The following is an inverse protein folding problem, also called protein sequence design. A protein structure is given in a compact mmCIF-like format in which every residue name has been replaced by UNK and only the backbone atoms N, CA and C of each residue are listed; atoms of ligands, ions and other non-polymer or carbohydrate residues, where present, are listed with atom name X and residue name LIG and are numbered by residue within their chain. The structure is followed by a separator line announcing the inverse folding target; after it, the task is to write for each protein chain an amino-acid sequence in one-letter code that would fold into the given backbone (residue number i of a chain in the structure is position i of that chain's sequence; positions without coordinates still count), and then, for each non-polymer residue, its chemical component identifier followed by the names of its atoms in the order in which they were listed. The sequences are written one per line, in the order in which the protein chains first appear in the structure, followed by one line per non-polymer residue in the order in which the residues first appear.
data_IF_632599203339
#
_entry.id   IF_632599203339
#
_cell.length_a   1.000
_cell.length_b   1.000
_cell.length_c   1.000
_cell.angle_alpha   90.00
_cell.angle_beta   90.00
_cell.angle_gamma   90.00
#
_symmetry.space_group_name_H-M   'P 1'
#
loop_
_entity.id
_entity.type
_entity.pdbx_description
1 polymer ?
#
# COMPACT_ATOMS: atom_id res chain seq x y z
N UNK A 1 -0.56 -20.82 -11.98
CA UNK A 1 0.53 -19.39 -11.54
C UNK A 1 0.84 -19.77 -10.40
N UNK A 2 2.24 -19.70 -9.94
CA UNK A 2 3.07 -19.60 -9.02
C UNK A 2 2.18 -18.06 -7.85
N UNK A 3 2.45 -18.40 -7.01
CA UNK A 3 2.00 -16.75 -6.00
C UNK A 3 2.69 -15.92 -6.38
N UNK A 4 4.20 -16.20 -6.22
CA UNK A 4 5.34 -15.27 -7.10
C UNK A 4 5.01 -14.75 -8.21
N UNK A 5 4.75 -15.37 -8.84
CA UNK A 5 4.00 -15.29 -10.76
C UNK A 5 2.95 -14.18 -10.27
N UNK A 6 2.03 -14.92 -9.97
CA UNK A 6 0.84 -14.08 -9.73
C UNK A 6 1.04 -12.82 -9.37
N UNK A 7 1.65 -12.71 -8.22
CA UNK A 7 1.97 -11.41 -7.42
C UNK A 7 3.44 -10.79 -7.00
N UNK A 8 3.41 -9.84 -8.36
CA UNK A 8 4.92 -9.24 -8.28
C UNK A 8 4.36 -8.01 -9.20
N UNK A 9 5.90 -7.08 -9.07
CA UNK A 9 5.56 -5.61 -9.49
C UNK A 9 5.47 -4.58 -8.57
N UNK A 10 5.56 -3.45 -9.39
CA UNK A 10 4.36 -2.56 -8.66
C UNK A 10 2.66 -2.23 -8.38
N UNK A 11 2.40 -2.56 -6.95
CA UNK A 11 0.89 -2.26 -6.65
C UNK A 11 0.95 -1.08 -6.21
N UNK A 12 0.01 -0.30 -7.20
CA UNK A 12 -0.39 1.45 -6.02
C UNK A 12 -1.68 0.95 -4.91
N UNK A 13 -1.47 1.89 -3.75
CA UNK A 13 -2.37 1.70 -2.92
C UNK A 13 -3.33 2.85 -3.70
N UNK A 14 -4.47 2.65 -4.17
CA UNK A 14 -5.33 3.28 -4.80
C UNK A 14 -6.15 4.01 -4.00
N UNK A 15 -6.19 5.84 -3.92
CA UNK A 15 -6.49 6.90 -3.36
C UNK A 15 -8.55 6.40 -3.39
N UNK A 16 -9.26 6.34 -2.89
CA UNK A 16 -10.72 6.37 -2.70
C UNK A 16 -10.97 7.73 -2.61
N UNK A 17 -11.80 7.81 -3.95
CA UNK A 17 -12.18 9.12 -4.50
C UNK A 17 -13.59 9.15 -3.75
N UNK A 18 -13.84 10.46 -3.53
CA UNK A 18 -14.76 10.93 -2.27
C UNK A 18 -15.48 12.28 -3.39
N UNK A 19 -16.88 12.06 -3.12
CA UNK A 19 -17.59 13.45 -3.82
C UNK A 19 -17.68 14.35 -2.32
N UNK A 20 -18.51 16.03 -3.14
CA UNK A 20 -18.19 16.59 -2.26
C UNK A 20 -19.06 16.64 -0.83
N UNK A 21 -20.20 15.37 -0.65
CA UNK A 21 -21.04 15.03 0.20
C UNK A 21 -20.51 13.84 1.19
N UNK A 22 -19.21 13.45 0.75
CA UNK A 22 -18.26 12.19 1.09
C UNK A 22 -18.65 11.32 0.79
N UNK A 23 -19.88 10.46 -0.25
CA UNK A 23 -20.31 9.88 -0.87
C UNK A 23 -19.15 9.31 -1.96
N UNK A 24 -18.59 7.41 -1.85
CA UNK A 24 -17.89 7.10 -2.52
C UNK A 24 -18.28 7.71 -4.27
N UNK A 25 -16.54 8.35 -4.62
CA UNK A 25 -16.93 8.41 -6.38
C UNK A 25 -16.56 7.28 -7.04
N UNK A 26 -17.74 6.78 -7.59
CA UNK A 26 -17.41 5.38 -8.13
C UNK A 26 -17.01 5.35 -9.55
N UNK A 27 -17.02 6.55 -10.06
CA UNK A 27 -16.64 6.80 -11.43
C UNK A 27 -15.10 7.23 -11.66
N UNK A 28 -14.88 8.15 -10.47
CA UNK A 28 -13.83 8.68 -10.20
C UNK A 28 -12.71 7.36 -9.57
N UNK A 29 -13.36 6.37 -9.15
CA UNK A 29 -12.45 5.01 -8.46
C UNK A 29 -12.16 4.74 -10.02
N UNK A 30 -13.24 4.07 -10.74
CA UNK A 30 -13.19 3.44 -12.04
C UNK A 30 -11.96 4.03 -12.89
N UNK A 31 -12.34 5.84 -13.20
CA UNK A 31 -11.26 6.22 -14.06
C UNK A 31 -9.69 6.50 -12.96
N UNK A 32 -9.65 6.18 -12.17
CA UNK A 32 -8.05 5.84 -11.33
C UNK A 32 -7.60 4.51 -11.52
N UNK A 33 -8.51 3.46 -11.94
CA UNK A 33 -8.12 2.47 -11.99
C UNK A 33 -7.39 1.98 -13.08
N UNK A 34 -8.39 2.37 -14.63
CA UNK A 34 -7.80 2.57 -15.90
C UNK A 34 -6.68 3.35 -15.65
N UNK A 35 -6.12 4.34 -14.93
CA UNK A 35 -4.89 5.33 -15.57
C UNK A 35 -4.07 4.33 -15.12
N UNK A 36 -3.86 3.46 -13.77
CA UNK A 36 -3.11 3.34 -13.01
C UNK A 36 -2.69 1.48 -13.93
N UNK A 37 -3.68 1.15 -14.01
CA UNK A 37 -3.22 0.19 -15.42
C UNK A 37 -2.82 0.38 -16.05
N UNK A 38 -2.99 1.24 -17.23
CA UNK A 38 -2.67 2.05 -18.46
C UNK A 38 -0.81 2.40 -17.81
N UNK A 39 -0.91 3.28 -16.58
CA UNK A 39 0.53 3.30 -16.43
C UNK A 39 1.58 2.56 -16.27
N UNK A 40 1.19 0.84 -16.35
CA UNK A 40 1.90 0.21 -16.32
C UNK A 40 2.11 -0.48 -14.40
N UNK A 41 1.30 -0.18 -13.76
CA UNK A 41 0.62 -1.10 -12.54
C UNK A 41 0.61 -2.26 -12.79
N UNK A 42 1.71 -3.23 -12.39
CA UNK A 42 1.58 -4.89 -12.08
C UNK A 42 -0.06 -5.11 -11.24
N UNK A 43 -0.54 -4.30 -10.27
CA UNK A 43 -1.59 -4.47 -9.41
C UNK A 43 -1.74 -3.43 -8.88
N UNK A 44 -3.37 -3.55 -8.21
CA UNK A 44 -4.03 -2.65 -7.24
C UNK A 44 -4.25 -2.92 -5.95
N UNK A 45 -3.51 -2.10 -5.24
CA UNK A 45 -4.57 -2.44 -3.44
C UNK A 45 -5.49 -1.80 -3.54
N UNK A 46 -6.84 -1.82 -3.45
CA UNK A 46 -8.51 -0.82 -2.68
C UNK A 46 -8.08 -1.02 -1.11
N UNK A 47 -8.89 -0.15 -0.86
CA UNK A 47 -8.47 -0.54 0.63
C UNK A 47 -7.43 -0.60 1.83
N UNK A 48 -6.39 -0.31 1.04
CA UNK A 48 -5.14 0.29 1.71
C UNK A 48 -5.01 1.32 2.63
N UNK A 49 -4.26 1.32 3.59
CA UNK A 49 -4.04 2.77 4.42
C UNK A 49 -4.03 3.87 3.80
N UNK A 50 -4.18 3.96 2.80
CA UNK A 50 -4.03 5.36 1.43
C UNK A 50 -4.85 5.17 0.63
N UNK A 51 -5.51 3.97 1.07
CA UNK A 51 -7.18 3.94 0.38
C UNK A 51 -8.08 4.65 1.62
N UNK A 52 -8.12 4.95 2.50
CA UNK A 52 -8.70 5.58 4.00
C UNK A 52 -9.58 3.90 4.36
N UNK A 53 -9.49 3.06 4.23
CA UNK A 53 -10.71 2.28 4.69
C UNK A 53 -10.74 2.19 6.37
N UNK A 54 -10.22 2.77 7.23
CA UNK A 54 -10.46 2.75 8.76
C UNK A 54 -12.10 3.30 8.58
N UNK A 55 -12.29 4.63 7.59
CA UNK A 55 -13.47 5.54 7.63
C UNK A 55 -14.28 5.22 6.65
N UNK A 56 -14.49 4.03 5.89
CA UNK A 56 -15.73 3.23 5.37
C UNK A 56 -16.64 2.72 6.24
N UNK A 57 -17.75 2.41 6.32
CA UNK A 57 -18.20 0.82 6.62
C UNK A 57 -18.66 0.20 5.86
N UNK A 58 -19.57 -1.23 6.61
CA UNK A 58 -18.71 -2.48 5.95
C UNK A 58 -19.28 -2.70 4.51
N UNK A 59 -20.67 -1.93 3.73
CA UNK A 59 -21.35 -2.23 2.68
C UNK A 59 -20.26 -0.83 1.42
N UNK A 60 -20.06 0.08 2.05
CA UNK A 60 -19.28 0.94 1.44
C UNK A 60 -17.72 0.17 1.04
N UNK A 61 -16.92 -0.65 1.76
CA UNK A 61 -15.50 -1.28 1.59
C UNK A 61 -16.26 -2.48 0.35
N UNK A 62 -17.28 -3.11 0.65
CA UNK A 62 -17.26 -4.04 -0.50
C UNK A 62 -17.90 -3.35 -1.80
N UNK A 63 -18.74 -2.16 -1.84
CA UNK A 63 -18.79 -1.76 -3.24
C UNK A 63 -17.49 -1.41 -3.69
N UNK A 64 -16.67 -0.74 -2.99
CA UNK A 64 -15.42 -0.24 -3.38
C UNK A 64 -14.73 -1.62 -4.24
N UNK A 65 -14.51 -2.65 -3.26
CA UNK A 65 -14.07 -3.71 -4.17
C UNK A 65 -14.80 -3.92 -5.13
N UNK A 66 -15.94 -3.99 -5.24
CA UNK A 66 -17.40 -4.60 -6.41
C UNK A 66 -16.79 -3.36 -7.59
N UNK A 67 -16.49 -2.60 -7.62
CA UNK A 67 -15.94 -0.91 -8.41
C UNK A 67 -14.75 -1.58 -8.93
N UNK A 68 -14.06 -1.48 -7.97
CA UNK A 68 -12.43 -2.23 -8.83
C UNK A 68 -12.21 -3.21 -9.37
N UNK A 69 -12.44 -4.54 -8.91
CA UNK A 69 -12.86 -5.73 -9.76
C UNK A 69 -13.64 -5.63 -11.14
N UNK A 70 -14.64 -4.73 -10.92
CA UNK A 70 -15.36 -4.28 -12.56
C UNK A 70 -14.56 -3.64 -12.99
N UNK A 71 -13.74 -2.61 -12.78
CA UNK A 71 -13.49 -1.55 -13.82
C UNK A 71 -11.59 -2.40 -14.19
N UNK A 72 -10.90 -2.99 -13.07
CA UNK A 72 -9.92 -3.79 -13.63
C UNK A 72 -9.85 -4.60 -14.47
N UNK A 73 -11.11 -5.42 -15.03
CA UNK A 73 -11.22 -6.07 -15.50
C UNK A 73 -10.70 -7.20 -16.35
N UNK A 74 -10.00 -7.96 -15.03
CA UNK A 74 -9.11 -9.02 -14.72
C UNK A 74 -7.64 -8.70 -15.69
N UNK A 75 -7.54 -7.51 -15.98
CA UNK A 75 -6.24 -6.97 -16.90
C UNK A 75 -4.50 -7.32 -15.71
N UNK A 76 -5.00 -6.86 -14.30
CA UNK A 76 -4.37 -6.99 -13.29
C UNK A 76 -4.64 -7.77 -12.08
N UNK A 77 -4.41 -8.44 -11.11
CA UNK A 77 -4.48 -8.62 -9.96
C UNK A 77 -5.19 -7.52 -8.89
N UNK A 78 -6.06 -7.90 -8.27
CA UNK A 78 -7.25 -6.62 -7.43
C UNK A 78 -6.64 -7.31 -5.90
N UNK A 79 -6.07 -6.49 -5.54
CA UNK A 79 -6.15 -7.01 -3.83
C UNK A 79 -6.89 -6.03 -2.71
N UNK A 80 -7.53 -5.89 -2.05
CA UNK A 80 -8.83 -5.19 -1.10
C UNK A 80 -7.55 -5.81 0.17
N UNK A 81 -7.45 -4.43 1.34
CA UNK A 81 -7.58 -4.34 2.37
C UNK A 81 -8.63 -4.85 2.98
N UNK A 82 -8.27 -5.52 4.15
CA UNK A 82 -9.05 -5.89 5.75
C UNK A 82 -8.50 -5.80 6.69
N UNK A 83 -9.05 -4.74 7.56
CA UNK A 83 -8.34 -3.84 8.60
C UNK A 83 -9.81 -3.92 9.32
N UNK A 84 -10.22 -4.48 10.39
CA UNK A 84 -11.12 -4.83 11.36
C UNK A 84 -10.46 -5.11 12.63
N UNK A 85 -11.31 -4.15 13.62
CA UNK A 85 -10.99 -4.76 14.85
C UNK A 85 -10.96 -5.78 15.38
N UNK A 86 -12.57 -6.26 14.88
CA UNK A 86 -13.30 -7.93 15.15
C UNK A 86 -12.43 -9.01 14.29
N UNK A 87 -12.47 -9.79 14.84
CA UNK A 87 -12.30 -10.93 13.62
C UNK A 87 -13.86 -11.67 13.01
N UNK A 88 -14.59 -11.50 13.56
CA UNK A 88 -16.24 -11.87 13.22
C UNK A 88 -16.46 -10.68 11.56
N UNK A 89 -15.98 -9.23 12.31
CA UNK A 89 -16.35 -9.03 11.17
C UNK A 89 -15.10 -8.77 9.55
N UNK A 90 -14.16 -9.24 10.13
CA UNK A 90 -13.27 -9.58 9.00
C UNK A 90 -13.38 -11.13 8.08
N UNK A 91 -14.02 -11.75 8.63
CA UNK A 91 -14.36 -12.93 8.43
C UNK A 91 -15.45 -12.57 7.54
N UNK A 92 -16.37 -11.29 8.10
CA UNK A 92 -17.41 -11.45 6.93
C UNK A 92 -17.22 -10.94 5.74
N UNK A 93 -16.91 -9.61 6.16
CA UNK A 93 -15.37 -8.99 5.24
C UNK A 93 -14.88 -9.79 4.06
N UNK A 94 -14.40 -10.43 4.03
CA UNK A 94 -12.74 -11.15 3.51
C UNK A 94 -14.38 -12.49 2.37
N UNK A 95 -15.26 -12.82 2.96
CA UNK A 95 -16.61 -13.55 2.67
C UNK A 95 -16.95 -12.70 1.60
N UNK A 96 -17.83 -12.05 1.81
CA UNK A 96 -18.59 -10.33 1.16
C UNK A 96 -17.80 -9.79 -0.30
N UNK A 97 -16.87 -9.83 0.44
CA UNK A 97 -15.57 -9.35 -0.93
C UNK A 97 -14.91 -9.90 -1.95
N UNK A 98 -15.10 -11.53 -1.74
CA UNK A 98 -14.69 -12.56 -2.57
C UNK A 98 -15.20 -12.69 -3.72
N UNK A 99 -15.35 -11.32 -4.40
CA UNK A 99 -16.34 -11.22 -5.94
C UNK A 99 -15.44 -11.46 -7.27
N UNK A 100 -16.14 -11.84 -8.48
CA UNK A 100 -15.26 -12.35 -9.53
C UNK A 100 -14.55 -11.05 -9.84
N UNK A 101 -13.17 -11.29 -10.32
CA UNK A 101 -12.02 -10.36 -10.78
C UNK A 101 -11.12 -9.76 -9.58
N UNK A 102 -12.16 -10.09 -8.47
CA UNK A 102 -10.84 -10.13 -7.15
C UNK A 102 -9.78 -11.32 -6.63
N UNK A 103 -8.43 -10.63 -6.64
CA UNK A 103 -7.29 -12.29 -7.11
C UNK A 103 -6.74 -12.42 -5.05
N UNK A 104 -7.27 -11.73 -4.00
CA UNK A 104 -6.81 -11.78 -2.77
C UNK A 104 -6.92 -10.39 -1.78
N UNK A 105 -6.32 -10.83 -0.68
CA UNK A 105 -6.80 -9.69 0.97
C UNK A 105 -5.76 -9.46 1.18
N UNK A 106 -5.25 -8.25 1.34
CA UNK A 106 -4.33 -7.78 2.19
C UNK A 106 -4.52 -7.22 3.80
N UNK A 107 -4.75 -8.49 5.06
CA UNK A 107 -4.70 -8.07 5.78
C UNK A 107 -3.74 -7.76 7.17
N UNK A 108 -4.36 -7.23 8.17
CA UNK A 108 -3.46 -5.99 8.84
C UNK A 108 -4.07 -6.62 10.36
N UNK A 109 -3.13 -7.27 11.25
CA UNK A 109 -3.89 -7.57 12.55
C UNK A 109 -4.53 -5.91 13.13
N UNK A 110 -5.46 -6.49 14.30
CA UNK A 110 -5.93 -5.27 14.94
C UNK A 110 -5.32 -4.76 15.97
N UNK A 111 -5.84 -3.26 16.06
CA UNK A 111 -4.78 -2.29 16.95
C UNK A 111 -5.40 -1.82 17.92
N UNK A 112 -6.77 -2.17 18.24
CA UNK A 112 -6.70 -1.32 19.31
C UNK A 112 -6.46 -2.12 20.37
N UNK A 113 -6.75 -3.17 20.73
CA UNK A 113 -5.91 -3.39 22.26
C UNK A 113 -5.05 -4.48 21.48
N UNK A 114 -3.64 -4.83 22.18
CA UNK A 114 -2.66 -5.53 21.97
C UNK A 114 -2.55 -6.90 21.82
N UNK A 115 -1.91 -7.63 21.33
CA UNK A 115 -2.09 -9.00 21.19
C UNK A 115 -0.66 -9.89 21.24
N UNK A 116 -0.85 -11.12 21.91
CA UNK A 116 -0.01 -11.73 21.45
C UNK A 116 -0.16 -12.75 20.58
N UNK A 117 1.60 -13.14 19.75
CA UNK A 117 2.15 -13.76 18.79
C UNK A 117 1.09 -15.16 18.35
N UNK A 118 0.60 -15.83 19.90
CA UNK A 118 -0.42 -16.92 19.47
C UNK A 118 -2.11 -16.37 19.09
N UNK A 119 -2.72 -15.46 19.42
CA UNK A 119 -3.70 -14.64 19.07
C UNK A 119 -3.64 -14.22 17.53
N UNK A 120 -1.99 -13.81 17.25
CA UNK A 120 -2.45 -13.08 15.92
C UNK A 120 -2.20 -14.33 14.97
N UNK A 121 -1.46 -15.44 15.36
CA UNK A 121 -1.36 -17.14 14.57
C UNK A 121 -2.96 -17.34 14.79
N UNK A 122 -3.17 -17.70 15.48
CA UNK A 122 -5.35 -17.71 15.58
C UNK A 122 -6.14 -17.11 14.50
N UNK A 123 -5.70 -15.70 14.88
CA UNK A 123 -6.29 -14.94 13.97
C UNK A 123 -5.93 -14.71 12.64
N UNK A 124 -4.44 -15.55 12.03
CA UNK A 124 -4.76 -16.04 10.43
C UNK A 124 -5.06 -17.02 10.26
N UNK A 125 -5.10 -17.85 10.93
CA UNK A 125 -5.80 -18.75 10.33
C UNK A 125 -7.06 -19.25 10.62
N UNK A 126 -7.67 -18.36 11.00
CA UNK A 126 -9.09 -18.73 10.94
C UNK A 126 -9.75 -17.36 9.52
N UNK A 127 -8.66 -16.84 9.56
CA UNK A 127 -8.94 -15.72 8.02
C UNK A 127 -9.18 -16.79 6.77
N UNK A 128 -7.62 -17.35 6.99
CA UNK A 128 -6.97 -18.02 5.40
C UNK A 128 -8.27 -19.39 5.64
N UNK A 129 -8.41 -19.83 6.63
CA UNK A 129 -9.88 -21.22 6.45
C UNK A 129 -10.93 -20.66 5.84
N UNK A 130 -11.41 -19.56 6.19
CA UNK A 130 -12.78 -18.69 5.61
C UNK A 130 -12.42 -18.20 4.36
N UNK A 131 -11.39 -17.66 3.92
CA UNK A 131 -11.22 -17.45 2.69
C UNK A 131 -11.00 -17.94 1.53
N UNK A 132 -11.47 -17.37 0.39
CA UNK A 132 -12.01 -18.14 -0.74
C UNK A 132 -10.51 -17.95 -1.69
N UNK A 133 -10.02 -16.82 -1.47
CA UNK A 133 -9.05 -15.95 -2.09
C UNK A 133 -7.59 -16.05 -1.25
N UNK A 134 -6.38 -15.87 -2.07
CA UNK A 134 -5.44 -15.98 -1.40
C UNK A 134 -5.24 -15.09 -0.28
N UNK A 135 -4.76 -15.06 0.86
CA UNK A 135 -4.29 -14.09 1.69
C UNK A 135 -3.09 -13.52 2.15
N UNK A 136 -2.55 -12.42 2.24
CA UNK A 136 -1.17 -11.56 2.35
C UNK A 136 -1.12 -10.93 3.71
N UNK A 137 -0.36 -11.34 4.83
CA UNK A 137 -0.28 -10.67 5.75
C UNK A 137 0.09 -9.07 5.57
N UNK A 138 -0.28 -8.37 6.51
CA UNK A 138 0.32 -7.17 6.52
C UNK A 138 1.14 -6.99 7.64
N UNK A 139 2.50 -6.79 7.46
CA UNK A 139 3.55 -6.25 8.59
C UNK A 139 3.62 -4.62 8.86
N UNK A 140 2.87 -4.12 9.58
CA UNK A 140 3.25 -2.90 9.41
C UNK A 140 2.98 -2.67 11.30
N UNK A 141 4.22 -2.57 11.99
CA UNK A 141 4.51 -2.95 13.47
C UNK A 141 4.24 -1.27 14.31
N UNK A 142 4.79 -0.16 12.96
CA UNK A 142 4.37 1.02 13.81
C UNK A 142 3.03 1.48 13.65
N UNK A 143 2.20 0.97 12.89
CA UNK A 143 0.61 1.58 13.28
C UNK A 143 -0.20 0.34 13.67
N UNK A 144 0.32 -1.00 14.03
CA UNK A 144 -0.42 -2.19 14.90
C UNK A 144 -0.08 -2.01 16.51
N UNK A 145 1.22 -1.54 16.54
CA UNK A 145 1.93 -1.20 18.05
C UNK A 145 2.24 -2.68 18.21
N UNK A 146 2.29 -3.93 17.33
CA UNK A 146 2.48 -5.14 17.57
C UNK A 146 4.23 -5.56 16.95
N UNK A 147 4.93 -5.52 17.97
CA UNK A 147 6.22 -5.82 17.58
C UNK A 147 6.75 -7.18 17.86
N UNK A 148 6.83 -8.04 17.06
CA UNK A 148 7.36 -9.79 16.68
C UNK A 148 8.37 -9.99 16.19
N UNK A 149 9.65 -10.30 17.27
CA UNK A 149 10.43 -10.86 15.93
C UNK A 149 10.17 -11.89 15.27
N UNK A 150 11.72 -12.17 14.32
CA UNK A 150 10.96 -12.65 12.83
C UNK A 150 10.96 -13.86 13.13
N UNK A 151 11.74 -14.54 14.14
CA UNK A 151 11.18 -15.73 14.04
C UNK A 151 9.95 -16.34 14.89
N UNK A 152 9.03 -15.56 15.49
CA UNK A 152 7.70 -15.53 16.45
C UNK A 152 6.94 -15.57 14.87
N UNK A 153 7.60 -14.35 14.05
CA UNK A 153 6.17 -14.25 12.68
C UNK A 153 6.49 -15.46 11.42
N UNK A 154 7.64 -15.90 11.71
CA UNK A 154 7.42 -17.13 11.03
C UNK A 154 6.32 -18.38 11.48
N UNK A 155 5.56 -18.39 12.25
CA UNK A 155 4.00 -19.19 12.46
C UNK A 155 2.96 -18.34 11.75
N UNK A 156 3.11 -17.11 10.94
CA UNK A 156 2.12 -16.56 10.51
C UNK A 156 2.43 -16.78 8.87
N UNK A 157 3.97 -16.42 8.81
CA UNK A 157 4.25 -16.32 7.09
C UNK A 157 4.52 -17.77 6.72
N UNK A 158 4.24 -18.92 7.34
CA UNK A 158 4.69 -20.23 7.07
C UNK A 158 3.48 -21.11 7.18
N UNK A 159 2.36 -20.02 7.65
CA UNK A 159 0.58 -20.16 7.38
C UNK A 159 0.04 -20.96 5.98
N UNK A 160 -0.28 -22.19 5.70
CA UNK A 160 -0.79 -22.42 4.42
C UNK A 160 -2.14 -21.17 4.21
N UNK A 161 -2.19 -21.50 3.15
CA UNK A 161 -3.25 -20.36 2.95
C UNK A 161 -2.84 -18.60 2.98
N UNK A 162 -1.60 -18.99 3.52
CA UNK A 162 -0.83 -16.99 3.79
C UNK A 162 0.26 -17.15 2.18
N UNK A 163 -0.17 -16.51 0.91
CA UNK A 163 0.31 -16.78 -0.28
C UNK A 163 1.26 -15.74 -0.46
N UNK A 164 1.25 -14.27 0.71
CA UNK A 164 2.77 -13.14 0.82
C UNK A 164 2.51 -12.15 1.75
N UNK A 165 3.23 -11.44 1.45
CA UNK A 165 3.18 -10.63 2.77
C UNK A 165 3.58 -9.18 2.24
N UNK A 166 2.95 -7.57 2.84
CA UNK A 166 3.84 -6.21 2.57
C UNK A 166 4.32 -6.23 4.18
N UNK A 167 5.56 -5.90 3.90
CA UNK A 167 6.36 -5.32 4.59
C UNK A 167 6.73 -3.72 4.81
N UNK A 168 5.88 -3.59 5.84
CA UNK A 168 5.71 -2.01 5.88
C UNK A 168 7.16 -0.94 6.95
N UNK A 169 7.65 -1.79 7.65
CA UNK A 169 8.42 -1.53 8.95
C UNK A 169 9.53 -0.73 8.64
N UNK A 170 9.90 -0.04 6.84
CA UNK A 170 10.99 0.46 6.22
C UNK A 170 12.32 -0.44 6.88
N UNK A 171 12.19 -1.48 7.79
CA UNK A 171 13.60 -2.35 7.65
C UNK A 171 13.71 -3.06 7.06
N UNK A 172 14.84 -3.04 6.01
CA UNK A 172 15.74 -4.01 5.22
C UNK A 172 16.12 -5.08 6.02
N UNK A 173 16.82 -4.96 7.17
CA UNK A 173 17.29 -6.54 8.11
C UNK A 173 15.79 -7.18 8.29
N UNK A 174 14.22 -6.59 8.59
CA UNK A 174 13.36 -7.29 8.69
C UNK A 174 12.93 -8.19 7.65
N UNK A 175 13.02 -7.18 6.36
CA UNK A 175 12.64 -7.85 4.89
C UNK A 175 13.36 -9.10 4.40
N UNK A 176 14.83 -8.52 4.57
CA UNK A 176 15.48 -9.69 5.11
C UNK A 176 15.49 -11.13 5.65
N UNK A 177 14.85 -11.30 6.75
CA UNK A 177 14.42 -12.17 8.11
C UNK A 177 13.33 -12.77 7.07
N UNK A 178 12.30 -12.26 6.54
CA UNK A 178 11.14 -12.53 6.32
C UNK A 178 11.32 -13.46 5.06
N UNK A 179 12.47 -12.70 4.08
CA UNK A 179 12.79 -13.59 2.89
C UNK A 179 13.57 -14.82 3.53
N UNK A 180 13.91 -15.05 3.93
CA UNK A 180 14.89 -15.88 4.68
C UNK A 180 13.96 -17.43 5.41
N UNK A 181 13.29 -16.72 6.07
CA UNK A 181 12.18 -17.50 6.83
C UNK A 181 11.36 -18.25 5.26
N UNK A 182 10.64 -17.24 4.15
CA UNK A 182 9.99 -17.67 3.37
C UNK A 182 10.72 -18.02 1.69
N UNK A 183 11.58 -19.12 1.87
CA UNK A 183 12.26 -19.10 0.77
C UNK A 183 11.86 -20.80 0.75
N UNK A 184 11.38 -21.53 1.42
CA UNK A 184 10.97 -22.91 1.49
C UNK A 184 9.70 -23.01 0.96
N UNK A 185 8.59 -21.58 0.86
CA UNK A 185 7.78 -21.97 0.01
C UNK A 185 7.18 -20.98 -0.84
N UNK A 186 6.41 -20.95 -2.28
CA UNK A 186 6.21 -20.13 -2.99
C UNK A 186 5.63 -19.22 -2.38
N UNK A 187 6.03 -17.79 -2.19
CA UNK A 187 5.18 -16.55 -1.07
C UNK A 187 5.98 -15.34 -1.97
N UNK A 188 5.04 -14.52 -1.77
CA UNK A 188 5.44 -13.21 -2.76
C UNK A 188 5.26 -11.99 -1.41
N UNK A 189 6.74 -11.71 -1.29
CA UNK A 189 6.93 -10.59 -0.15
C UNK A 189 7.16 -9.42 -0.94
N UNK A 190 6.54 -7.70 -0.54
CA UNK A 190 6.18 -6.61 -1.32
C UNK A 190 7.40 -5.81 -0.08
N UNK A 191 7.83 -4.86 -0.22
CA UNK A 191 7.99 -3.73 0.53
C UNK A 191 6.53 -2.54 0.41
N UNK A 192 6.61 -2.13 1.31
CA UNK A 192 5.45 -1.15 1.83
C UNK A 192 5.74 0.17 1.21
N UNK A 193 6.88 0.66 0.30
CA UNK A 193 7.51 1.29 0.48
C UNK A 193 8.46 1.75 -1.15
N UNK A 194 8.25 2.37 -1.67
CA UNK A 194 8.58 2.50 -3.11
C UNK A 194 10.55 3.09 -2.88
N UNK A 195 11.00 3.24 -1.56
CA UNK A 195 12.44 3.67 -1.73
C UNK A 195 13.03 2.64 -1.25
N UNK A 196 12.66 1.63 -0.88
CA UNK A 196 13.63 0.46 -0.96
C UNK A 196 13.43 -0.61 -1.91
N UNK A 197 12.52 -0.38 -3.20
CA UNK A 197 12.24 -1.26 -4.23
C UNK A 197 13.19 -1.72 -4.96
N UNK A 198 14.75 -0.99 -5.17
CA UNK A 198 16.02 -2.30 -5.93
C UNK A 198 16.57 -2.64 -4.96
N UNK A 199 16.90 -2.24 -4.03
CA UNK A 199 17.49 -3.15 -2.88
C UNK A 199 16.42 -4.66 -2.37
N UNK A 200 14.79 -4.76 -1.87
CA UNK A 200 14.12 -5.16 -1.97
C UNK A 200 14.26 -6.60 -3.41
N UNK A 201 14.39 -5.94 -4.55
CA UNK A 201 14.13 -6.90 -5.74
C UNK A 201 15.98 -7.69 -5.25
N UNK A 202 16.84 -7.11 -4.91
CA UNK A 202 18.25 -7.39 -4.98
C UNK A 202 17.95 -8.48 -4.15
N UNK A 203 17.33 -8.40 -2.47
CA UNK A 203 17.40 -9.54 -1.73
C UNK A 203 16.44 -10.67 -2.36
N UNK A 204 15.80 -11.02 -3.30
CA UNK A 204 14.48 -11.72 -3.66
C UNK A 204 13.36 -11.81 -3.65
N UNK A 205 12.94 -10.20 -3.29
CA UNK A 205 11.56 -9.43 -2.99
C UNK A 205 10.72 -9.33 -4.68
N UNK A 206 9.41 -9.41 -4.44
CA UNK A 206 8.77 -9.41 -5.61
C UNK A 206 8.30 -8.07 -6.14
N UNK A 207 8.43 -6.91 -5.38
CA UNK A 207 8.25 -5.53 -5.60
C UNK A 207 7.85 -4.66 -4.49
N UNK A 208 6.85 -3.80 -4.11
CA UNK A 208 6.45 -2.72 -3.98
C UNK A 208 4.45 -3.24 -4.21
N UNK A 209 4.16 -2.57 -2.67
CA UNK A 209 2.48 -2.13 -2.49
C UNK A 209 2.77 -1.24 -1.59
N UNK A 210 2.55 0.41 -2.06
CA UNK A 210 3.05 1.62 -2.01
C UNK A 210 2.06 2.98 -2.49
N UNK A 211 2.29 3.37 -1.66
CA UNK A 211 1.53 5.12 -2.03
C UNK A 211 2.19 5.78 -3.60
N UNK A 212 3.72 6.20 -3.61
CA UNK A 212 4.18 6.53 -4.58
C UNK A 212 3.48 6.40 -5.80
N UNK A 213 3.19 5.45 -6.47
CA UNK A 213 2.59 4.75 -7.67
C UNK A 213 0.88 5.63 -8.04
N UNK A 214 0.79 5.91 -6.58
CA UNK A 214 -0.66 6.83 -6.89
C UNK A 214 -0.27 7.74 -7.65
N UNK A 215 0.30 8.70 -7.36
CA UNK A 215 0.82 10.01 -8.35
C UNK A 215 1.52 10.17 -9.16
N UNK A 216 2.87 9.24 -8.84
CA UNK A 216 4.01 9.05 -9.68
C UNK A 216 4.42 7.57 -10.17
N UNK A 217 2.92 7.06 -11.06
CA UNK A 217 3.25 5.61 -10.94
C UNK A 217 4.23 5.27 -12.52
N UNK A 218 4.40 5.94 -13.44
CA UNK A 218 5.44 5.99 -14.51
C UNK A 218 6.81 5.93 -14.13
N UNK A 219 7.17 6.17 -13.01
CA UNK A 219 8.76 6.84 -12.25
C UNK A 219 9.00 4.93 -11.71
N UNK A 220 8.08 4.86 -11.14
CA UNK A 220 7.99 2.92 -9.85
C UNK A 220 8.13 1.94 -11.43
N UNK A 221 6.93 1.97 -11.65
CA UNK A 221 6.88 1.23 -12.83
C UNK A 221 8.27 1.15 -14.07
N UNK A 222 8.81 1.90 -14.35
CA UNK A 222 10.07 2.21 -14.91
C UNK A 222 11.06 1.74 -14.12
N UNK A 223 11.52 1.66 -12.88
CA UNK A 223 12.30 1.91 -11.78
C UNK A 223 12.34 -0.17 -11.81
N UNK A 224 11.23 -0.63 -11.77
CA UNK A 224 11.04 -2.13 -11.66
C UNK A 224 10.94 -2.77 -12.87
N UNK A 225 10.86 -2.01 -13.78
CA UNK A 225 11.12 -2.70 -15.20
C UNK A 225 12.85 -2.58 -15.43
N UNK A 226 13.26 -1.63 -14.96
CA UNK A 226 14.89 -1.77 -15.27
C UNK A 226 15.62 -2.21 -14.38
N UNK A 227 15.16 -2.32 -13.08
CA UNK A 227 15.89 -3.34 -12.54
C UNK A 227 15.63 -4.63 -12.47
N UNK A 228 14.11 -5.17 -12.85
CA UNK A 228 14.43 -6.57 -13.25
C UNK A 228 14.67 -7.00 -14.61
N UNK A 229 14.88 -6.02 -15.86
CA UNK A 229 15.50 -6.22 -16.87
C UNK A 229 17.17 -6.01 -16.43
N UNK A 230 17.54 -5.94 -15.46
CA UNK A 230 19.37 -5.75 -15.25
C UNK A 230 20.14 -4.54 -15.73
N UNK A 231 19.02 -3.54 -16.13
CA UNK A 231 19.56 -2.41 -16.60
C UNK A 231 20.20 -1.34 -15.34
N UNK A 232 20.88 -1.81 -14.05
CA UNK A 232 21.36 -1.04 -12.92
C UNK A 232 21.51 -0.02 -13.14
N UNK A 233 22.28 0.82 -14.07
CA UNK A 233 22.17 2.07 -14.23
C UNK A 233 21.17 3.14 -13.96
N UNK A 234 20.27 2.55 -14.85
CA UNK A 234 18.92 3.15 -14.98
C UNK A 234 17.82 3.45 -13.57
N UNK A 235 17.88 1.68 -12.97
CA UNK A 235 17.43 1.08 -11.86
C UNK A 235 17.45 2.52 -10.90
N UNK A 236 18.57 2.78 -10.99
CA UNK A 236 19.51 3.45 -9.72
C UNK A 236 19.34 4.75 -9.78
N UNK A 237 19.00 5.75 -11.36
CA UNK A 237 18.25 6.97 -11.35
C UNK A 237 17.14 6.72 -11.43
N UNK A 238 16.80 6.16 -11.46
CA UNK A 238 15.35 6.13 -10.94
C UNK A 238 14.30 6.19 -9.56
N UNK A 239 15.81 5.11 -9.18
CA UNK A 239 15.36 4.77 -7.42
C UNK A 239 15.68 6.39 -6.74
N UNK A 240 16.86 6.82 -7.28
CA UNK A 240 17.04 8.12 -6.45
C UNK A 240 16.21 9.55 -6.96
N UNK A 241 15.42 9.58 -8.08
CA UNK A 241 14.23 10.37 -7.99
C UNK A 241 13.24 9.90 -7.38
N UNK A 242 13.36 8.74 -7.16
CA UNK A 242 12.17 8.12 -6.25
C UNK A 242 12.23 8.48 -5.10
N UNK A 243 13.34 8.66 -4.44
CA UNK A 243 13.49 9.13 -3.31
C UNK A 243 14.03 10.96 -2.71
N UNK A 244 13.56 11.56 -3.70
CA UNK A 244 13.45 12.92 -3.95
C UNK A 244 11.94 13.31 -3.69
N UNK A 245 10.80 12.03 -3.80
CA UNK A 245 9.60 12.40 -3.63
C UNK A 245 8.99 11.86 -1.83
N UNK A 246 10.62 11.49 -1.05
CA UNK A 246 10.23 11.68 0.42
C UNK A 246 9.12 12.61 1.27
N UNK A 247 9.83 13.83 0.70
CA UNK A 247 8.82 14.72 1.39
C UNK A 247 7.04 14.76 1.46
N UNK A 248 6.62 13.83 0.47
CA UNK A 248 4.90 13.15 -0.21
C UNK A 248 4.46 12.35 1.68
N UNK A 249 5.25 12.06 1.75
CA UNK A 249 5.00 10.60 2.91
C UNK A 249 4.86 11.05 4.28
N UNK A 250 5.98 12.38 4.71
CA UNK A 250 6.27 12.31 6.34
C UNK A 250 5.97 14.20 6.37
N UNK A 251 6.27 15.02 5.89
CA UNK A 251 5.81 16.73 6.25
C UNK A 251 6.35 17.62 4.60
N UNK A 252 5.98 18.54 3.93
CA UNK A 252 6.40 19.60 3.42
C UNK A 252 7.71 20.40 4.06
N UNK A 253 7.47 20.52 5.63
CA UNK A 253 8.45 21.47 6.35
C UNK A 253 9.67 21.17 6.63
N UNK A 254 10.31 20.12 5.86
CA UNK A 254 11.54 19.45 5.88
C UNK A 254 12.72 19.54 4.52
N UNK A 255 13.52 20.22 4.57
CA UNK A 255 14.88 19.61 3.16
C UNK A 255 14.35 18.18 2.87
N UNK A 256 14.52 17.84 1.93
CA UNK A 256 14.59 16.31 1.55
C UNK A 256 15.87 16.10 2.02
N UNK A 257 17.20 16.45 1.46
CA UNK A 257 18.22 16.05 2.51
C UNK A 257 18.27 15.72 4.07
N UNK A 258 17.68 16.16 4.42
CA UNK A 258 17.27 16.15 6.05
C UNK A 258 15.90 14.89 5.84
N UNK A 259 15.25 15.05 5.64
CA UNK A 259 14.16 14.37 5.26
C UNK A 259 15.02 12.07 5.09
N UNK A 260 16.20 12.54 4.02
CA UNK A 260 16.55 10.98 3.74
C UNK A 260 17.04 10.80 4.90
N UNK A 261 18.17 11.48 5.34
CA UNK A 261 18.97 11.58 6.96
C UNK A 261 18.16 10.67 8.12
N UNK A 262 16.58 11.72 7.88
CA UNK A 262 15.76 11.31 9.15
C UNK A 262 15.57 9.83 8.73
N UNK A 263 14.83 9.87 7.44
CA UNK A 263 14.90 8.60 7.14
C UNK A 263 15.61 6.78 7.66
N UNK A 264 16.86 7.14 7.69
CA UNK A 264 17.86 6.34 7.59
C UNK A 264 18.01 6.19 9.12
N UNK A 265 17.84 7.18 9.95
CA UNK A 265 17.48 6.94 11.27
C UNK A 265 16.36 6.84 12.07
N UNK A 266 14.95 7.18 11.33
CA UNK A 266 13.64 6.53 12.00
C UNK A 266 13.67 5.11 11.18
N UNK A 267 14.11 4.57 10.56
CA UNK A 267 14.20 3.05 9.89
C UNK A 267 14.47 2.08 11.27
N UNK A 268 15.54 2.79 12.24
CA UNK A 268 15.83 1.95 13.43
C UNK A 268 14.71 2.73 14.73
N UNK A 269 13.76 3.24 14.55
CA UNK A 269 13.55 3.55 16.00
C UNK A 269 11.72 3.32 16.33
N UNK A 270 10.81 3.04 17.66
CA UNK A 270 10.08 1.98 17.60
C UNK A 270 8.82 2.77 17.85
N UNK A 271 9.39 4.23 17.00
CA UNK A 271 7.74 5.34 17.23
C UNK A 271 7.54 5.76 15.76
N UNK A 272 6.26 6.98 15.96
CA UNK A 272 5.48 7.20 14.74
C UNK A 272 5.57 8.71 14.98
N UNK A 273 6.36 9.73 14.34
CA UNK A 273 6.07 10.92 14.09
C UNK A 273 4.43 11.39 13.34
N UNK A 274 3.28 12.17 14.32
CA UNK A 274 2.90 12.41 13.84
C UNK A 274 2.67 13.94 14.07
N UNK A 275 2.38 14.45 12.47
CA UNK A 275 2.32 15.45 12.15
C UNK A 275 1.00 15.51 12.08
N UNK A 276 0.23 16.71 12.35
CA UNK A 276 -1.23 17.05 12.75
C UNK A 276 -2.05 18.31 12.40
N UNK A 277 -1.02 18.65 11.33
CA UNK A 277 -2.25 19.91 10.26
C UNK A 277 -2.77 19.15 9.18
N UNK A 278 -2.51 18.08 8.16
CA UNK A 278 -2.99 18.07 7.31
C UNK A 278 -3.36 16.54 6.94
N UNK A 279 -3.99 15.54 5.87
CA UNK A 279 -4.19 14.53 5.85
C UNK A 279 -3.56 14.42 4.50
N UNK A 280 -3.04 13.48 4.34
CA UNK A 280 -1.79 12.53 3.07
C UNK A 280 -3.06 12.51 2.22
N UNK A 281 -4.00 11.74 2.57
CA UNK A 281 -4.78 11.06 1.83
C UNK A 281 -5.25 12.48 0.72
N UNK A 282 -5.44 13.58 1.50
CA UNK A 282 -6.39 14.95 0.98
C UNK A 282 -5.28 15.45 -0.36
N UNK A 283 -3.37 15.64 0.40
CA UNK A 283 -2.45 15.59 -0.69
C UNK A 283 -2.35 15.16 -1.55
N UNK A 284 -3.15 13.91 -1.67
CA UNK A 284 -2.77 12.99 -3.02
C UNK A 284 -3.83 13.19 -3.43
N UNK A 285 -5.20 13.19 -3.50
CA UNK A 285 -6.09 13.77 -4.23
C UNK A 285 -6.33 15.11 -4.55
N UNK A 286 -5.72 15.73 -4.34
CA UNK A 286 -5.33 17.24 -4.48
C UNK A 286 -4.48 16.99 -5.93
N UNK A 287 -3.38 16.14 -5.64
CA UNK A 287 -2.10 16.66 -6.67
C UNK A 287 -3.10 15.66 -7.52
N UNK A 288 -3.41 14.54 -7.82
CA UNK A 288 -4.54 13.69 -8.86
C UNK A 288 -5.64 14.71 -9.51
N UNK A 289 -5.80 15.77 -8.82
CA UNK A 289 -7.13 16.91 -9.21
C UNK A 289 -5.92 17.82 -10.19
N UNK A 290 -5.30 18.06 -9.39
CA UNK A 290 -4.09 19.43 -10.42
C UNK A 290 -3.33 18.47 -11.85
N UNK A 291 -3.15 17.24 -11.63
CA UNK A 291 -2.76 16.42 -12.44
C UNK A 291 -3.45 16.38 -13.87
N UNK A 292 -5.24 16.50 -13.33
CA UNK A 292 -6.48 16.82 -14.37
C UNK A 292 -7.00 15.48 -14.28
N UNK A 293 -7.09 14.25 -13.49
CA UNK A 293 -8.08 13.49 -13.00
C UNK A 293 -9.05 14.13 -12.65
N UNK A 294 -10.33 13.17 -12.91
CA UNK A 294 -11.99 13.82 -12.71
C UNK A 294 -12.25 13.48 -10.78
N UNK A 295 -11.55 13.96 -10.00
CA UNK A 295 -11.70 13.44 -8.91
C UNK A 295 -11.66 14.59 -7.72
N UNK A 296 -12.33 14.29 -6.42
CA UNK A 296 -12.13 15.90 -5.72
C UNK A 296 -10.74 15.11 -4.80
N UNK A 297 -10.35 16.54 -3.89
CA UNK A 297 -9.81 16.25 -2.91
C UNK A 297 -9.67 15.86 -1.28
N UNK A 298 -11.53 15.51 -1.69
CA UNK A 298 -12.19 15.11 -0.37
C UNK A 298 -11.91 14.40 0.63
N UNK A 299 -11.75 13.91 1.92
CA UNK A 299 -11.54 13.12 2.80
C UNK A 299 -12.56 12.75 3.67
N UNK A 300 -12.86 11.76 3.92
CA UNK A 300 -13.79 11.24 4.64
C UNK A 300 -13.73 12.35 6.51
N UNK A 301 -14.91 12.14 6.63
CA UNK A 301 -14.74 13.21 8.03
C UNK A 301 -14.45 12.11 9.34
N UNK A 302 -13.33 12.07 10.14
CA UNK A 302 -12.92 13.19 10.72
C UNK A 302 -11.41 13.93 9.99
N UNK A 303 -10.97 13.28 8.85
CA UNK A 303 -9.29 13.66 8.58
C UNK A 303 -9.84 15.07 8.12
N UNK A 304 -8.49 15.90 8.46
CA UNK A 304 -8.76 17.00 8.15
C UNK A 304 -8.66 17.07 6.40
N UNK A 305 -9.28 18.32 5.90
CA UNK A 305 -9.56 18.68 4.24
C UNK A 305 -8.23 19.46 4.47
N UNK A 306 -7.60 20.03 3.42
CA UNK A 306 -6.92 20.86 2.75
C UNK A 306 -7.47 22.40 2.29
N UNK A 307 -6.55 23.49 3.44
CA UNK A 307 -6.81 24.71 2.82
C UNK A 307 -6.25 25.23 1.44
N UNK A 308 -6.39 26.88 1.33
CA UNK A 308 -5.63 27.18 0.26
C UNK A 308 -3.99 26.87 0.11
N UNK A 309 -3.89 27.55 1.06
CA UNK A 309 -2.65 27.48 0.95
C UNK A 309 -1.34 25.96 0.55
N UNK A 310 -1.94 24.96 1.08
CA UNK A 310 -2.03 23.87 0.34
C UNK A 310 -1.99 23.37 -1.03
N UNK A 311 -3.07 23.83 -1.41
CA UNK A 311 -2.80 24.13 -2.65
C UNK A 311 -1.81 24.50 -3.80
N UNK A 312 -0.94 25.60 -3.26
CA UNK A 312 0.02 26.52 -4.12
C UNK A 312 1.50 25.09 -3.92
N UNK A 313 1.43 24.92 -2.83
CA UNK A 313 2.70 24.09 -2.33
C UNK A 313 2.53 23.23 -2.95
N UNK A 314 1.44 22.14 -3.34
CA UNK A 314 1.42 20.76 -4.26
C UNK A 314 1.63 21.39 -5.69
N UNK A 315 0.87 22.74 -6.40
CA UNK A 315 1.16 23.36 -7.78
C UNK A 315 2.68 22.88 -8.34
N UNK A 316 3.14 23.88 -7.10
CA UNK A 316 4.77 24.40 -7.25
C UNK A 316 5.58 22.67 -7.23
N UNK A 317 5.04 21.94 -6.53
CA UNK A 317 5.81 19.95 -6.61
C UNK A 317 5.41 19.43 -7.58
N UNK A 318 4.15 19.92 -8.25
CA UNK A 318 3.77 19.25 -9.86
C UNK A 318 5.24 19.43 -10.68
N UNK A 319 5.36 20.92 -10.72
CA UNK A 319 5.84 21.59 -11.72
C UNK A 319 7.38 20.96 -11.31
N UNK A 320 8.11 20.74 -10.78
CA UNK A 320 9.27 19.59 -10.35
C UNK A 320 9.06 18.16 -10.78
N UNK A 321 7.45 17.68 -11.04
CA UNK A 321 7.24 16.11 -11.53
C UNK A 321 7.36 15.99 -13.04
N UNK A 322 6.86 17.29 -13.32
CA UNK A 322 6.75 17.15 -15.16
C UNK A 322 7.96 16.59 -15.83
N UNK A 323 9.42 17.06 -15.79
CA UNK A 323 10.57 16.62 -15.80
C UNK A 323 11.16 15.39 -15.96
N UNK A 324 10.12 14.62 -14.97
CA UNK A 324 10.54 13.21 -14.54
C UNK A 324 9.76 11.66 -15.72
#
# INVERSE_FOLDING_TARGET
MSNREKFRGVYTVVPTPLRGDERIDHAGLAHLINYYIESGCNGLLVLGSGGEFPYFNFEERVAIVKTAAKAARKRVPVLAGAGFCGLAETLAFVDAAAVPGMDGFLVILPTYHPIGIDEAVSFYTRVVSASKKPVLYYHYPQMTELFFPAAALARILLLEGIAGAKESSLNLGEIRAHLEIVKVKDFALFSGNSFSLVKTLAMGGNGVICQIPSFAPLLVTGCYEAATAGDRARADTLQRKIMDLLPFLNTFGLAPSVQKRAYSLISRMPFSLKSKNRSRHAVIKETLRQMGHPVTARVRSPLPQIGGGDREIISEFISRLKPL
#
